data_IF_646739923848
#
_entry.id   IF_646739923848
#
_cell.length_a   1.000
_cell.length_b   1.000
_cell.length_c   1.000
_cell.angle_alpha   90.00
_cell.angle_beta   90.00
_cell.angle_gamma   90.00
#
_symmetry.space_group_name_H-M   'P 1'
#
loop_
_entity.id
_entity.type
_entity.pdbx_description
1 polymer ?
#
# COMPACT_ATOMS: atom_id res chain seq x y z
N UNK A 1 29.52 -2.32 45.15
CA UNK A 1 28.80 -2.65 44.61
C UNK A 1 27.71 -1.75 43.98
N UNK A 2 27.51 -2.16 42.54
CA UNK A 2 27.05 -1.14 41.48
C UNK A 2 25.42 -1.84 41.76
N UNK A 3 24.60 -0.85 42.04
CA UNK A 3 23.11 -1.11 42.60
C UNK A 3 22.65 -1.87 41.53
N UNK A 4 21.59 -3.01 41.37
CA UNK A 4 21.12 -3.68 40.43
C UNK A 4 19.88 -3.15 39.83
N UNK A 5 19.58 -2.19 40.95
CA UNK A 5 18.08 -1.59 40.24
C UNK A 5 18.63 -0.57 39.29
N UNK A 6 19.65 0.39 39.70
CA UNK A 6 19.91 1.38 39.09
C UNK A 6 19.82 1.22 37.40
N UNK A 7 20.72 0.06 37.05
CA UNK A 7 20.81 -0.38 36.05
C UNK A 7 19.50 -0.87 35.11
N UNK A 8 18.92 -1.44 35.97
CA UNK A 8 17.27 -1.44 35.24
C UNK A 8 16.28 -0.21 35.02
N UNK A 9 16.60 0.34 35.75
CA UNK A 9 15.89 1.85 35.40
C UNK A 9 16.26 2.34 34.07
N UNK A 10 18.04 2.75 34.02
CA UNK A 10 18.68 3.20 33.05
C UNK A 10 18.17 2.47 31.45
N UNK A 11 18.17 0.82 31.67
CA UNK A 11 17.60 -0.05 30.31
C UNK A 11 16.33 0.74 29.93
N UNK A 12 15.27 0.66 30.90
CA UNK A 12 13.81 0.86 30.74
C UNK A 12 13.66 2.77 30.50
N UNK A 13 14.59 3.06 31.03
CA UNK A 13 14.44 4.72 30.39
C UNK A 13 15.25 4.83 28.82
N UNK A 14 16.44 3.97 29.00
CA UNK A 14 16.60 4.20 27.06
C UNK A 14 16.22 3.38 26.15
N UNK A 15 15.07 2.42 26.58
CA UNK A 15 14.38 1.77 25.73
C UNK A 15 12.60 2.98 25.55
N UNK A 16 12.34 3.73 26.65
CA UNK A 16 11.44 4.48 26.61
C UNK A 16 11.94 5.45 25.84
N UNK A 17 12.85 6.15 25.78
CA UNK A 17 13.66 7.30 24.87
C UNK A 17 13.91 6.62 23.38
N UNK A 18 14.17 5.25 23.32
CA UNK A 18 14.30 4.78 21.97
C UNK A 18 12.67 4.69 21.47
N UNK A 19 12.16 4.06 22.05
CA UNK A 19 10.90 4.03 21.81
C UNK A 19 10.01 5.58 21.27
N UNK A 20 10.13 6.65 21.82
CA UNK A 20 9.55 8.24 21.82
C UNK A 20 10.41 8.87 20.76
N UNK A 21 11.80 8.48 20.51
CA UNK A 21 12.90 8.46 19.31
C UNK A 21 12.25 8.10 17.99
N UNK A 22 11.94 6.52 17.90
CA UNK A 22 11.31 6.02 16.67
C UNK A 22 9.75 6.43 16.37
N UNK A 23 9.48 7.11 17.39
CA UNK A 23 7.81 7.55 17.35
C UNK A 23 7.55 8.50 16.77
N UNK A 24 9.04 9.66 16.81
CA UNK A 24 8.98 11.00 16.33
C UNK A 24 9.67 10.94 15.03
N UNK A 25 10.68 9.89 14.40
CA UNK A 25 11.08 10.18 13.30
C UNK A 25 10.72 9.56 12.32
N UNK A 26 9.94 8.29 12.12
CA UNK A 26 9.61 7.19 11.19
C UNK A 26 7.85 7.40 11.20
N UNK A 27 7.19 8.14 11.77
CA UNK A 27 5.83 7.94 11.60
C UNK A 27 5.31 6.96 13.06
N UNK A 28 3.93 7.45 13.19
CA UNK A 28 3.82 6.27 14.67
C UNK A 28 3.01 5.41 14.09
N UNK A 29 3.32 4.82 13.13
CA UNK A 29 2.89 3.47 12.16
C UNK A 29 3.38 2.74 12.01
N UNK A 30 4.26 1.48 12.61
CA UNK A 30 4.66 0.52 12.43
C UNK A 30 4.26 -1.02 12.09
N UNK A 31 4.93 -1.26 10.23
CA UNK A 31 3.99 -2.55 9.85
C UNK A 31 5.19 -3.48 10.52
N UNK A 32 4.92 -4.73 10.25
CA UNK A 32 5.35 -6.10 10.36
C UNK A 32 4.71 -6.82 9.55
N UNK A 33 5.48 -7.32 8.18
CA UNK A 33 4.85 -7.60 7.07
C UNK A 33 5.85 -9.07 6.92
N UNK A 34 5.16 -10.13 6.48
CA UNK A 34 5.80 -11.61 5.78
C UNK A 34 5.88 -11.69 4.54
N UNK A 35 6.56 -11.16 3.67
CA UNK A 35 7.14 -12.05 2.37
C UNK A 35 7.50 -13.18 2.16
N UNK A 36 6.86 -13.55 1.06
CA UNK A 36 7.40 -14.76 -0.12
C UNK A 36 8.85 -14.55 -0.11
N UNK A 37 9.92 -15.63 -0.08
CA UNK A 37 11.36 -14.90 -0.97
C UNK A 37 11.21 -14.39 -2.26
N UNK A 38 10.18 -14.35 -3.11
CA UNK A 38 10.26 -14.06 -4.27
C UNK A 38 9.63 -12.59 -4.27
N UNK A 39 8.74 -12.35 -3.12
CA UNK A 39 8.56 -11.33 -2.93
C UNK A 39 9.83 -9.60 -2.04
N UNK A 40 10.44 -10.45 -1.42
CA UNK A 40 11.26 -9.86 -1.04
C UNK A 40 12.65 -9.78 -1.75
N UNK A 41 12.99 -11.34 -2.60
CA UNK A 41 13.59 -10.38 -3.59
C UNK A 41 13.56 -9.08 -4.85
N UNK A 42 12.01 -9.34 -5.24
CA UNK A 42 11.37 -8.20 -5.46
C UNK A 42 11.41 -6.70 -5.03
N UNK A 43 11.04 -6.82 -3.86
CA UNK A 43 11.29 -5.55 -2.54
C UNK A 43 12.97 -4.80 -2.82
N UNK A 44 14.12 -5.97 -3.02
CA UNK A 44 15.41 -5.41 -2.88
C UNK A 44 15.69 -5.29 -4.05
N UNK A 45 15.55 -5.66 -5.03
CA UNK A 45 16.06 -5.37 -6.62
C UNK A 45 15.11 -4.31 -6.84
N UNK A 46 13.50 -3.70 -6.71
CA UNK A 46 13.54 -2.79 -7.02
C UNK A 46 13.77 -1.35 -6.18
N UNK A 47 14.45 -1.40 -4.80
CA UNK A 47 15.06 -0.58 -4.48
C UNK A 47 16.43 -0.01 -5.16
N UNK A 48 17.11 -0.88 -5.97
CA UNK A 48 18.06 -0.66 -6.54
C UNK A 48 17.80 0.01 -7.65
N UNK A 49 16.67 -0.85 -8.65
CA UNK A 49 16.63 -0.19 -10.17
C UNK A 49 15.79 1.05 -10.19
N UNK A 50 15.29 1.37 -8.73
CA UNK A 50 13.84 2.66 -9.14
C UNK A 50 14.38 3.45 -8.67
N UNK A 51 15.87 4.09 -8.17
CA UNK A 51 16.78 4.91 -7.67
C UNK A 51 18.33 4.72 -9.09
N UNK A 52 17.58 4.70 -10.16
CA UNK A 52 19.61 4.45 -11.24
C UNK A 52 20.23 5.78 -11.41
N UNK A 53 21.74 5.42 -10.69
CA UNK A 53 22.36 6.13 -10.44
C UNK A 53 22.50 7.18 -9.62
N UNK A 54 22.60 6.72 -8.44
CA UNK A 54 21.81 6.77 -7.09
C UNK A 54 21.65 6.42 -5.77
N UNK A 55 21.80 6.17 -4.64
CA UNK A 55 21.80 5.53 -3.35
C UNK A 55 20.43 4.51 -3.21
N UNK A 56 20.53 3.31 -3.46
CA UNK A 56 19.19 2.60 -3.49
C UNK A 56 18.35 3.14 -2.31
N UNK A 57 16.72 2.75 -2.62
CA UNK A 57 16.14 3.49 -1.36
C UNK A 57 16.13 2.39 -0.14
N UNK A 58 16.14 2.34 0.77
CA UNK A 58 15.62 1.78 1.93
C UNK A 58 14.42 0.58 1.73
N UNK A 59 14.44 -0.10 1.81
CA UNK A 59 12.99 -1.52 1.97
C UNK A 59 11.54 -0.74 2.96
N UNK A 60 11.82 0.36 3.15
CA UNK A 60 10.78 1.32 3.74
C UNK A 60 10.00 2.06 3.43
N UNK A 61 11.00 2.86 2.65
CA UNK A 61 10.77 4.03 1.70
C UNK A 61 10.47 3.83 0.40
N UNK A 62 11.04 2.37 0.27
CA UNK A 62 10.35 2.11 -1.35
C UNK A 62 8.83 1.33 -1.37
N UNK A 63 8.37 0.82 0.14
CA UNK A 63 6.91 0.23 0.31
C UNK A 63 6.45 1.49 0.34
N UNK A 64 6.45 2.54 0.97
CA UNK A 64 6.17 4.03 1.04
C UNK A 64 5.84 4.78 -0.32
N UNK A 65 6.56 4.98 -0.79
CA UNK A 65 6.57 5.30 -2.10
C UNK A 65 5.90 4.70 -3.44
N UNK A 66 5.47 3.33 -3.37
CA UNK A 66 4.92 2.57 -3.77
C UNK A 66 3.52 2.37 -3.47
N UNK A 67 3.37 2.86 -2.35
CA UNK A 67 1.93 2.99 -2.05
C UNK A 67 1.14 4.58 -2.43
N UNK A 68 2.52 5.52 -2.31
CA UNK A 68 1.73 6.82 -2.61
C UNK A 68 1.57 6.80 -4.28
N UNK A 69 2.54 5.96 -5.12
CA UNK A 69 2.50 6.10 -6.65
C UNK A 69 1.04 5.19 -7.05
N UNK A 70 0.84 4.06 -5.88
CA UNK A 70 -0.34 3.93 -6.45
C UNK A 70 -1.67 4.46 -6.08
N UNK A 71 -1.69 5.08 -4.67
CA UNK A 71 -2.85 5.71 -4.64
C UNK A 71 -3.06 6.51 -5.94
N UNK A 72 -2.29 7.73 -5.93
CA UNK A 72 -2.18 8.54 -7.31
C UNK A 72 -2.77 7.74 -8.25
N UNK A 73 -2.58 6.45 -8.98
CA UNK A 73 -3.28 5.90 -10.01
C UNK A 73 -4.53 5.34 -9.58
N UNK A 74 -4.63 5.33 -8.64
CA UNK A 74 -6.46 4.80 -8.19
C UNK A 74 -7.21 6.06 -8.94
N UNK A 75 -6.60 6.95 -7.93
CA UNK A 75 -7.76 8.22 -7.60
C UNK A 75 -7.54 8.63 -9.36
N UNK A 76 -6.61 8.50 -10.30
CA UNK A 76 -7.07 8.94 -11.18
C UNK A 76 -8.05 7.85 -12.35
N UNK A 77 -7.39 6.35 -11.94
CA UNK A 77 -8.47 5.54 -12.42
C UNK A 77 -10.01 6.22 -11.98
N UNK A 78 -10.31 6.23 -10.36
CA UNK A 78 -11.83 6.56 -10.29
C UNK A 78 -12.56 7.84 -11.03
N UNK A 79 -11.05 8.59 -11.49
CA UNK A 79 -11.60 9.95 -11.88
C UNK A 79 -12.01 9.55 -13.11
N UNK A 80 -11.30 8.61 -13.99
CA UNK A 80 -12.08 8.30 -15.38
C UNK A 80 -13.77 7.27 -14.99
N UNK A 81 -14.05 7.35 -14.43
CA UNK A 81 -15.23 6.08 -14.18
C UNK A 81 -16.53 7.11 -14.09
N UNK A 82 -17.59 6.42 -15.01
CA UNK A 82 -18.85 7.32 -15.22
C UNK A 82 -20.04 6.84 -14.39
N UNK A 83 -21.22 6.52 -14.69
CA UNK A 83 -22.05 5.92 -13.73
C UNK A 83 -22.20 4.47 -14.32
N UNK A 84 -23.31 4.08 -12.75
CA UNK A 84 -23.53 2.64 -12.68
C UNK A 84 -24.36 2.02 -14.08
N UNK A 85 -24.37 0.95 -14.87
CA UNK A 85 -25.03 1.17 -16.09
C UNK A 85 -26.80 0.49 -15.55
N UNK A 86 -26.69 0.11 -14.15
CA UNK A 86 -28.24 -0.53 -13.51
C UNK A 86 -28.80 0.41 -12.86
N UNK A 87 -28.22 1.32 -11.79
CA UNK A 87 -28.22 1.89 -11.05
C UNK A 87 -28.47 3.72 -10.79
N UNK A 88 -27.37 3.74 -12.25
CA UNK A 88 -27.18 5.36 -12.21
C UNK A 88 -26.94 6.30 -11.91
N UNK A 89 -26.68 5.87 -10.73
CA UNK A 89 -25.23 6.56 -9.38
C UNK A 89 -23.98 6.66 -9.85
N UNK A 90 -23.29 8.07 -9.58
CA UNK A 90 -21.95 7.85 -9.68
C UNK A 90 -20.62 7.15 -9.69
N UNK A 91 -20.18 6.34 -10.41
CA UNK A 91 -18.62 5.65 -9.93
C UNK A 91 -17.51 6.34 -9.14
N UNK A 92 -17.02 5.32 -8.02
CA UNK A 92 -16.88 4.38 -7.52
C UNK A 92 -17.99 3.81 -6.64
N UNK A 93 -18.82 5.20 -6.13
CA UNK A 93 -19.48 4.90 -5.14
C UNK A 93 -21.20 3.89 -5.16
N UNK A 94 -21.50 4.00 -7.07
CA UNK A 94 -22.47 2.98 -7.27
C UNK A 94 -23.74 2.80 -6.48
N UNK A 95 -23.85 1.88 -6.09
CA UNK A 95 -25.61 1.63 -5.72
C UNK A 95 -25.02 0.27 -4.35
N UNK A 96 -23.79 0.82 -3.87
CA UNK A 96 -22.95 0.28 -2.84
C UNK A 96 -22.97 -1.42 -2.79
N UNK A 97 -23.37 -1.62 -3.84
CA UNK A 97 -22.90 -3.29 -4.32
C UNK A 97 -24.65 -4.16 -3.16
N UNK A 98 -25.68 -3.25 -3.70
CA UNK A 98 -26.91 -3.68 -3.11
C UNK A 98 -27.53 -4.78 -4.60
N UNK A 99 -27.08 -4.80 -5.75
CA UNK A 99 -27.19 -5.34 -6.82
C UNK A 99 -26.40 -5.74 -7.76
N UNK A 100 -25.54 -6.52 -6.64
CA UNK A 100 -24.08 -6.89 -7.09
C UNK A 100 -24.36 -8.65 -7.81
N UNK A 101 -24.85 -8.93 -8.72
CA UNK A 101 -25.01 -9.82 -9.46
C UNK A 101 -25.61 -9.89 -10.34
N UNK A 102 -26.26 -8.43 -10.86
CA UNK A 102 -26.82 -8.46 -11.83
C UNK A 102 -25.88 -7.79 -13.03
N UNK A 103 -26.17 -8.14 -14.38
CA UNK A 103 -24.93 -8.05 -15.01
C UNK A 103 -24.67 -6.58 -15.61
N UNK A 104 -25.88 -5.69 -15.32
CA UNK A 104 -25.62 -4.30 -15.70
C UNK A 104 -25.16 -3.16 -14.43
N UNK A 105 -25.12 -4.25 -13.20
CA UNK A 105 -24.14 -3.33 -11.69
C UNK A 105 -22.58 -3.41 -12.14
N UNK A 106 -22.48 -1.95 -11.75
CA UNK A 106 -21.02 -1.91 -12.20
C UNK A 106 -19.87 -2.95 -11.66
N UNK A 107 -20.52 -3.36 -10.06
CA UNK A 107 -20.06 -4.42 -9.39
C UNK A 107 -19.89 -6.04 -9.74
N UNK A 108 -20.53 -5.78 -10.86
CA UNK A 108 -20.97 -7.37 -11.15
C UNK A 108 -19.61 -8.31 -11.98
N UNK A 109 -18.89 -7.23 -12.91
CA UNK A 109 -17.86 -7.37 -13.35
C UNK A 109 -16.94 -6.22 -13.40
N UNK A 110 -17.75 -5.46 -14.21
CA UNK A 110 -16.35 -4.16 -14.08
C UNK A 110 -15.92 -3.41 -12.90
N UNK A 111 -16.04 -3.48 -11.76
CA UNK A 111 -15.34 -3.17 -10.67
C UNK A 111 -14.21 -3.57 -10.85
N UNK A 112 -14.09 -4.85 -11.50
CA UNK A 112 -12.52 -5.68 -11.39
C UNK A 112 -11.58 -4.97 -12.31
N UNK A 113 -11.50 -4.04 -12.99
CA UNK A 113 -10.68 -3.06 -13.73
C UNK A 113 -9.81 -2.11 -12.68
N UNK A 114 -10.70 -1.67 -11.27
CA UNK A 114 -10.09 -1.80 -10.31
C UNK A 114 -8.77 -2.49 -9.00
N UNK A 115 -8.71 -3.64 -9.65
CA UNK A 115 -7.90 -4.48 -8.76
C UNK A 115 -6.53 -4.64 -9.37
N UNK A 116 -5.70 -4.98 -8.31
CA UNK A 116 -4.16 -4.87 -8.44
C UNK A 116 -3.78 -6.45 -9.16
N UNK A 117 -5.04 -7.03 -8.71
CA UNK A 117 -5.00 -8.36 -9.65
C UNK A 117 -6.28 -8.83 -10.46
N UNK A 118 -5.78 -9.49 -11.45
CA UNK A 118 -6.84 -10.31 -12.59
C UNK A 118 -7.28 -11.53 -11.81
N UNK A 119 -8.63 -12.16 -12.75
CA UNK A 119 -9.05 -13.31 -12.19
C UNK A 119 -8.91 -14.74 -11.59
N UNK A 120 -7.12 -14.48 -12.19
CA UNK A 120 -5.82 -15.48 -12.18
C UNK A 120 -5.44 -15.16 -11.05
N UNK A 121 -5.26 -14.01 -10.22
CA UNK A 121 -4.59 -13.33 -9.59
C UNK A 121 -3.29 -13.04 -9.96
N UNK A 122 -2.54 -13.01 -10.83
CA UNK A 122 -1.78 -12.34 -11.48
C UNK A 122 -2.03 -10.88 -11.24
N UNK A 123 -0.90 -10.30 -11.26
CA UNK A 123 -0.63 -8.40 -10.96
C UNK A 123 -1.25 -8.03 -11.89
N UNK A 124 -2.16 -7.52 -12.30
CA UNK A 124 -2.89 -6.09 -13.26
C UNK A 124 -1.86 -5.41 -13.98
N UNK A 125 -1.27 -5.75 -14.58
CA UNK A 125 0.32 -4.55 -15.02
C UNK A 125 -0.11 -3.88 -16.38
N UNK A 126 -1.30 -3.64 -17.03
CA UNK A 126 -2.37 -2.95 -17.89
C UNK A 126 -1.88 -1.23 -17.17
N UNK A 127 -1.25 -0.99 -17.48
CA UNK A 127 -1.17 0.80 -17.47
C UNK A 127 -2.20 1.67 -18.16
N UNK A 128 -3.44 2.50 -17.25
CA UNK A 128 -4.05 3.42 -18.30
C UNK A 128 -3.22 4.05 -19.14
N UNK A 129 -2.89 4.04 -20.72
CA UNK A 129 -2.80 4.59 -21.58
C UNK A 129 -3.75 5.85 -21.28
N UNK A 130 -3.26 7.21 -21.19
CA UNK A 130 -3.97 7.94 -21.77
C UNK A 130 -2.90 8.41 -22.91
N UNK A 131 -3.77 8.56 -24.13
CA UNK A 131 -3.57 9.30 -25.00
C UNK A 131 -3.85 10.69 -24.76
#
# INVERSE_FOLDING_TARGET
MMNKNSTKEQAAARKRLSRARAKSQFGQHRLEIVLSDRGYKMLLDGCKRRNPGRKPYLPSEYVELLIFCDGERLERQEATLGHCNHCKLPLPAGCNTAFVGESACWFYSQSRTLNLTDVTGHAQLNEVQND
#
